data_IF_632794530335
#
_entry.id   IF_632794530335
#
_cell.length_a   1.000
_cell.length_b   1.000
_cell.length_c   1.000
_cell.angle_alpha   90.00
_cell.angle_beta   90.00
_cell.angle_gamma   90.00
#
_symmetry.space_group_name_H-M   'P 1'
#
loop_
_entity.id
_entity.type
_entity.pdbx_description
1 polymer ?
#
# COMPACT_ATOMS: atom_id res chain seq x y z
N UNK A 1 12.90 70.86 34.23
CA UNK A 1 12.92 70.98 33.34
C UNK A 1 12.97 71.78 32.32
N UNK A 2 13.62 72.81 31.57
CA UNK A 2 13.05 73.80 30.37
C UNK A 2 12.27 73.19 29.81
N UNK A 3 10.83 74.37 30.23
CA UNK A 3 9.62 74.21 29.24
C UNK A 3 9.58 73.87 27.28
N UNK A 4 11.06 74.28 27.02
CA UNK A 4 11.49 74.14 25.23
C UNK A 4 11.80 72.55 25.88
N UNK A 5 12.74 72.32 26.18
CA UNK A 5 12.95 70.62 25.98
C UNK A 5 11.99 69.71 26.15
N UNK A 6 10.61 69.98 27.50
CA UNK A 6 9.56 69.51 26.99
C UNK A 6 8.88 69.25 26.46
N UNK A 7 8.81 70.41 25.22
CA UNK A 7 8.73 70.42 24.35
C UNK A 7 8.56 69.85 22.88
N UNK A 8 10.21 70.03 22.84
CA UNK A 8 11.20 68.93 22.09
C UNK A 8 10.71 67.32 22.62
N UNK A 9 10.52 67.26 23.47
CA UNK A 9 10.21 65.60 23.79
C UNK A 9 8.99 64.81 23.43
N UNK A 10 7.95 65.73 23.62
CA UNK A 10 6.67 65.89 23.50
C UNK A 10 6.59 65.15 22.11
N UNK A 11 6.83 66.99 21.12
CA UNK A 11 7.17 66.21 19.57
C UNK A 11 7.42 65.01 19.07
N UNK A 12 8.83 64.82 19.79
CA UNK A 12 9.69 63.77 19.20
C UNK A 12 8.71 62.25 19.53
N UNK A 13 8.37 62.45 20.43
CA UNK A 13 7.24 61.41 20.77
C UNK A 13 6.02 61.58 19.85
N UNK A 14 5.56 62.23 19.65
CA UNK A 14 4.17 62.30 18.79
C UNK A 14 4.46 62.10 17.08
N UNK A 15 5.96 62.64 16.90
CA UNK A 15 6.45 62.24 15.63
C UNK A 15 6.76 60.50 15.74
N UNK A 16 6.94 59.75 15.85
CA UNK A 16 7.85 58.60 16.86
C UNK A 16 6.09 57.81 16.79
N UNK A 17 5.32 58.04 17.47
CA UNK A 17 3.69 57.32 17.06
C UNK A 17 3.39 57.29 16.25
N UNK A 18 3.46 58.72 15.32
CA UNK A 18 2.59 59.01 14.17
C UNK A 18 3.11 58.22 12.90
N UNK A 19 4.40 58.11 12.81
CA UNK A 19 5.45 57.48 12.03
C UNK A 19 5.43 56.10 12.25
N UNK A 20 5.14 55.24 13.51
CA UNK A 20 5.28 53.79 13.53
C UNK A 20 3.72 53.93 13.25
N UNK A 21 2.53 54.44 13.52
CA UNK A 21 1.36 54.08 13.22
C UNK A 21 0.75 53.81 11.92
N UNK A 22 1.78 55.13 11.17
CA UNK A 22 1.39 54.93 9.56
C UNK A 22 1.43 53.92 8.97
N UNK A 23 3.37 53.61 9.67
CA UNK A 23 4.26 52.40 8.73
C UNK A 23 3.24 51.08 9.18
N UNK A 24 2.75 50.83 10.45
CA UNK A 24 2.26 49.64 10.92
C UNK A 24 0.60 49.59 9.61
N UNK A 25 -0.19 50.41 9.81
CA UNK A 25 -1.26 50.63 8.85
C UNK A 25 -0.55 50.17 7.37
N UNK A 26 0.24 50.81 7.02
CA UNK A 26 0.22 50.82 5.78
C UNK A 26 1.32 49.27 5.07
N UNK A 27 1.57 48.63 6.22
CA UNK A 27 2.16 47.59 5.77
C UNK A 27 1.41 45.98 6.84
N UNK A 28 0.27 46.82 7.86
CA UNK A 28 -0.71 45.68 7.51
C UNK A 28 -1.77 45.76 6.57
N UNK A 29 -2.31 46.92 5.68
CA UNK A 29 -3.24 47.06 4.58
C UNK A 29 -2.67 47.12 3.32
N UNK A 30 -1.21 46.63 2.96
CA UNK A 30 -0.67 46.24 1.45
C UNK A 30 -0.57 44.42 1.67
N UNK A 31 -0.85 43.89 3.16
CA UNK A 31 -0.38 42.54 3.20
C UNK A 31 -2.15 42.03 2.84
N UNK A 32 -1.64 41.95 0.67
CA UNK A 32 -2.74 41.47 0.34
C UNK A 32 -1.93 39.92 0.10
N UNK A 33 -2.61 38.79 -0.27
CA UNK A 33 -1.80 37.57 0.35
C UNK A 33 -0.54 37.04 -0.98
N UNK A 34 0.32 37.67 -0.89
CA UNK A 34 1.71 36.83 -0.96
C UNK A 34 2.36 35.77 0.02
N UNK A 35 2.12 34.75 -0.67
CA UNK A 35 2.70 33.73 -0.09
C UNK A 35 3.92 34.18 -0.52
N UNK A 36 5.08 34.23 0.96
CA UNK A 36 6.27 33.84 1.20
C UNK A 36 6.63 32.84 0.62
N UNK A 37 6.70 33.04 -0.50
CA UNK A 37 7.56 31.10 -1.03
C UNK A 37 8.93 31.70 -0.70
N UNK A 38 8.93 30.66 0.65
CA UNK A 38 10.90 31.12 1.53
C UNK A 38 11.13 29.31 0.45
N UNK A 39 12.40 29.54 0.17
CA UNK A 39 12.63 27.80 -0.34
C UNK A 39 13.47 27.18 0.65
N UNK A 40 12.89 26.87 1.44
CA UNK A 40 13.51 25.81 3.16
C UNK A 40 12.46 25.22 3.05
N UNK A 41 12.06 23.75 2.88
CA UNK A 41 11.40 23.21 3.13
C UNK A 41 11.69 22.59 4.41
N UNK A 42 10.27 22.59 5.23
CA UNK A 42 10.06 21.15 6.28
C UNK A 42 8.75 21.17 6.10
N UNK A 43 8.30 19.83 6.28
CA UNK A 43 9.27 18.76 7.25
C UNK A 43 9.70 17.64 6.09
N UNK A 44 10.41 17.43 5.97
CA UNK A 44 11.26 15.98 6.14
C UNK A 44 10.27 14.73 6.66
N UNK A 45 9.28 13.98 6.01
CA UNK A 45 9.91 13.16 7.36
C UNK A 45 10.57 12.48 7.49
N UNK A 46 11.23 12.01 8.70
CA UNK A 46 12.59 11.68 8.93
C UNK A 46 12.63 10.36 7.88
N UNK A 47 13.96 9.95 7.58
CA UNK A 47 14.20 9.45 6.43
C UNK A 47 14.21 7.73 6.90
N UNK A 48 13.48 7.23 6.66
CA UNK A 48 13.37 5.57 7.25
C UNK A 48 14.76 5.17 7.34
N UNK A 49 15.78 4.83 8.60
CA UNK A 49 17.35 5.10 7.88
C UNK A 49 16.52 3.41 7.18
N UNK A 50 16.33 2.93 6.42
CA UNK A 50 16.63 1.78 5.21
C UNK A 50 17.92 0.80 5.70
N UNK A 51 17.88 -0.43 6.26
CA UNK A 51 18.87 -1.55 6.67
C UNK A 51 20.01 -1.59 5.50
N UNK A 52 19.89 -0.77 4.17
CA UNK A 52 21.05 -1.28 3.33
C UNK A 52 21.26 -0.05 2.90
N UNK A 53 22.47 -0.11 1.98
CA UNK A 53 23.19 1.39 1.99
C UNK A 53 22.49 1.79 0.42
N UNK A 54 21.88 2.72 0.22
CA UNK A 54 21.82 3.09 -1.37
C UNK A 54 22.55 3.24 -2.34
N UNK A 55 23.62 3.26 -1.76
CA UNK A 55 25.26 3.86 -2.55
C UNK A 55 25.61 2.15 -3.66
N UNK A 56 25.20 1.15 -2.43
CA UNK A 56 25.56 -0.02 -3.18
C UNK A 56 24.96 -0.79 -4.71
N UNK A 57 25.55 -1.31 -5.14
CA UNK A 57 25.85 -1.79 -6.88
C UNK A 57 24.61 -2.23 -6.56
N UNK A 58 23.33 -2.29 -7.28
CA UNK A 58 22.01 -3.19 -7.78
C UNK A 58 22.60 -4.11 -8.64
N UNK A 59 23.00 -5.64 -8.51
CA UNK A 59 22.75 -6.36 -10.04
C UNK A 59 22.42 -7.84 -9.56
N UNK A 60 21.36 -8.20 -8.73
CA UNK A 60 20.95 -8.92 -8.28
C UNK A 60 19.26 -8.98 -8.70
N UNK A 61 18.56 -9.95 -9.59
CA UNK A 61 17.68 -9.95 -10.45
C UNK A 61 16.42 -10.32 -9.17
N UNK A 62 15.47 -9.86 -8.98
CA UNK A 62 14.08 -9.84 -8.37
C UNK A 62 13.47 -11.47 -8.89
N UNK A 63 13.32 -12.21 -8.63
CA UNK A 63 12.79 -13.83 -9.01
C UNK A 63 10.88 -13.49 -9.30
N UNK A 64 10.53 -12.62 -8.74
CA UNK A 64 9.10 -11.89 -8.66
C UNK A 64 8.96 -10.89 -9.62
N UNK A 65 10.05 -9.72 -9.84
CA UNK A 65 9.42 -8.56 -10.59
C UNK A 65 10.70 -8.28 -11.57
N UNK A 66 11.67 -8.63 -11.68
CA UNK A 66 13.13 -8.64 -12.24
C UNK A 66 13.77 -7.25 -12.17
N UNK A 67 13.08 -6.60 -10.89
CA UNK A 67 13.80 -5.35 -10.74
C UNK A 67 15.36 -5.89 -9.80
N UNK A 68 16.53 -5.06 -10.44
CA UNK A 68 17.76 -4.91 -9.66
C UNK A 68 17.94 -4.45 -8.15
N UNK A 69 18.39 -5.44 -7.61
CA UNK A 69 18.55 -5.29 -6.05
C UNK A 69 20.65 -5.09 -5.57
N UNK A 70 20.49 -4.93 -4.36
CA UNK A 70 21.56 -5.07 -3.85
C UNK A 70 21.90 -6.58 -3.11
N UNK A 71 23.31 -7.07 -2.89
CA UNK A 71 23.65 -8.45 -2.76
C UNK A 71 23.14 -8.83 -1.36
N UNK A 72 23.24 -7.60 -0.47
CA UNK A 72 22.55 -7.53 0.98
C UNK A 72 20.90 -7.74 1.05
N UNK A 73 19.87 -7.53 0.12
CA UNK A 73 18.69 -7.50 -0.18
C UNK A 73 18.44 -9.18 -0.21
N UNK A 74 19.55 -9.57 -1.37
CA UNK A 74 19.44 -10.88 -1.57
C UNK A 74 19.51 -11.78 -0.77
N UNK A 75 20.77 -11.60 -0.11
CA UNK A 75 21.59 -12.02 1.47
C UNK A 75 20.05 -12.28 2.61
N UNK A 76 19.26 -11.15 2.34
CA UNK A 76 17.69 -11.35 3.62
C UNK A 76 16.88 -11.93 2.93
N UNK A 77 16.02 -11.57 2.04
CA UNK A 77 15.13 -12.18 1.28
C UNK A 77 15.10 -13.94 0.86
N UNK A 78 16.46 -14.26 0.42
CA UNK A 78 16.97 -15.37 0.25
C UNK A 78 17.31 -16.59 1.26
N UNK A 79 16.62 -16.07 2.70
CA UNK A 79 16.71 -16.56 3.93
C UNK A 79 15.10 -16.67 4.64
N UNK A 80 14.13 -16.08 3.55
CA UNK A 80 12.88 -16.27 3.63
C UNK A 80 11.68 -16.87 2.90
N UNK A 81 10.58 -16.98 3.03
CA UNK A 81 9.81 -17.03 2.14
C UNK A 81 8.79 -15.74 1.51
N UNK A 82 8.27 -15.45 0.17
CA UNK A 82 7.79 -14.63 -0.07
C UNK A 82 6.47 -14.43 1.00
N UNK A 83 5.96 -13.49 1.24
CA UNK A 83 4.83 -12.69 2.22
C UNK A 83 3.61 -12.66 1.52
N UNK A 84 2.24 -12.96 1.15
CA UNK A 84 1.16 -12.95 0.81
C UNK A 84 0.16 -12.28 1.87
N UNK A 85 -0.09 -11.13 1.75
CA UNK A 85 -0.92 -10.52 2.89
C UNK A 85 -1.94 -9.75 1.87
N UNK A 86 -3.56 -10.32 2.99
CA UNK A 86 -4.46 -9.59 2.66
C UNK A 86 -4.60 -8.25 2.96
N UNK A 87 -5.28 -7.05 2.47
CA UNK A 87 -4.94 -6.07 2.06
C UNK A 87 -6.49 -5.53 2.08
N UNK A 88 -7.02 -4.50 2.63
CA UNK A 88 -8.26 -4.19 2.60
C UNK A 88 -8.55 -3.10 1.18
N UNK A 89 -9.43 -2.82 0.69
CA UNK A 89 -9.56 -1.79 -0.12
C UNK A 89 -11.08 -0.99 0.05
N UNK A 90 -11.65 -0.89 1.16
CA UNK A 90 -12.89 0.13 1.61
C UNK A 90 -12.70 1.46 1.71
N UNK A 91 -13.23 2.22 0.56
CA UNK A 91 -13.36 3.44 0.41
C UNK A 91 -12.55 4.02 2.25
N UNK A 92 -13.30 4.22 2.97
CA UNK A 92 -12.77 4.34 4.07
C UNK A 92 -12.23 4.51 5.13
N UNK A 93 -11.05 3.23 4.55
CA UNK A 93 -10.20 2.83 4.61
C UNK A 93 -8.81 3.28 3.88
N UNK A 94 -8.82 4.23 3.43
CA UNK A 94 -7.74 4.90 1.67
C UNK A 94 -7.03 5.99 2.49
N UNK A 95 -6.27 6.82 2.04
CA UNK A 95 -5.09 5.59 1.65
C UNK A 95 -4.52 4.60 2.56
N UNK A 96 -4.18 3.14 2.15
CA UNK A 96 -3.67 2.46 2.60
C UNK A 96 -2.32 2.31 2.93
N UNK A 97 -1.75 1.21 3.49
CA UNK A 97 -0.47 1.18 3.93
C UNK A 97 0.69 -0.02 3.33
N UNK A 98 1.58 0.15 2.61
CA UNK A 98 2.73 -0.71 2.19
C UNK A 98 2.61 -1.18 0.67
N UNK A 99 1.41 -1.44 0.42
CA UNK A 99 1.05 -1.57 -0.89
C UNK A 99 1.67 -0.84 -1.85
N UNK A 100 2.34 -0.34 -1.63
CA UNK A 100 3.76 0.63 -2.82
C UNK A 100 5.30 -0.08 -2.69
N UNK A 101 5.31 -1.31 -1.64
CA UNK A 101 6.34 -1.71 -1.21
C UNK A 101 5.81 -3.57 -1.69
N UNK A 102 4.88 -3.62 -2.34
CA UNK A 102 4.43 -5.15 -2.88
C UNK A 102 5.21 -5.38 -4.00
N UNK A 103 5.87 -6.55 -4.10
CA UNK A 103 6.26 -7.21 -5.46
C UNK A 103 5.43 -7.35 -6.25
N UNK A 104 4.44 -7.82 -5.96
CA UNK A 104 3.07 -8.37 -6.90
C UNK A 104 1.64 -7.92 -6.20
N UNK A 105 1.02 -7.64 -6.46
CA UNK A 105 -0.68 -7.33 -6.29
C UNK A 105 -1.33 -7.84 -6.72
N UNK A 106 -2.28 -8.93 -6.45
CA UNK A 106 -3.85 -9.45 -6.78
C UNK A 106 -4.63 -8.45 -6.47
N UNK A 107 -5.97 -8.11 -7.53
CA UNK A 107 -6.92 -7.55 -6.97
C UNK A 107 -8.27 -8.32 -7.59
N UNK A 108 -8.69 -8.03 -6.58
CA UNK A 108 -10.66 -9.08 -7.03
C UNK A 108 -11.59 -8.63 -6.33
N UNK A 109 -13.03 -8.32 -6.84
CA UNK A 109 -14.00 -8.23 -5.56
C UNK A 109 -14.13 -9.37 -4.57
N UNK A 110 -14.70 -9.11 -3.37
CA UNK A 110 -15.04 -9.54 -1.83
C UNK A 110 -16.00 -9.45 -1.29
N UNK A 111 -16.59 -8.20 -0.77
CA UNK A 111 -17.89 -8.12 0.08
C UNK A 111 -18.76 -7.16 -1.03
N UNK A 112 -19.46 -7.56 -1.38
CA UNK A 112 -20.23 -6.46 -1.81
C UNK A 112 -20.58 -5.63 -2.78
N UNK A 113 -19.05 -6.25 -4.09
CA UNK A 113 -18.68 -5.50 -5.29
C UNK A 113 -17.35 -4.52 -4.39
N UNK A 114 -17.14 -4.60 -3.13
CA UNK A 114 -15.95 -3.86 -2.55
C UNK A 114 -14.46 -5.07 -2.49
N UNK A 115 -13.69 -4.09 -3.49
CA UNK A 115 -12.21 -4.88 -3.82
C UNK A 115 -11.25 -5.29 -2.68
N UNK A 116 -10.45 -6.21 -3.01
CA UNK A 116 -9.71 -6.28 -1.77
C UNK A 116 -8.29 -6.74 -2.61
N UNK A 117 -7.25 -6.12 -1.96
CA UNK A 117 -6.07 -6.52 -2.49
C UNK A 117 -5.38 -7.89 -1.46
N UNK A 118 -4.43 -8.79 -2.46
CA UNK A 118 -3.66 -9.21 -2.04
C UNK A 118 -2.30 -9.11 -2.26
N UNK A 119 -0.97 -8.49 -1.27
CA UNK A 119 0.31 -8.09 -2.00
C UNK A 119 0.97 -9.03 -1.70
N UNK A 120 2.19 -9.58 -2.40
CA UNK A 120 3.20 -10.79 -2.58
C UNK A 120 4.69 -9.62 -2.14
N UNK A 121 4.82 -9.87 -0.77
CA UNK A 121 6.30 -9.24 -0.87
C UNK A 121 7.05 -10.49 -0.25
N UNK A 122 8.59 -9.97 -0.83
CA UNK A 122 9.65 -10.78 -1.01
C UNK A 122 10.64 -9.64 -1.03
N UNK A 123 11.29 -9.48 -2.26
CA UNK A 123 12.55 -8.62 -2.41
C UNK A 123 11.95 -6.89 -1.73
N UNK A 124 11.00 -6.42 -1.92
CA UNK A 124 10.74 -5.34 -1.79
C UNK A 124 11.07 -4.84 -0.78
N UNK A 125 10.34 -5.99 0.05
CA UNK A 125 10.68 -6.42 1.72
C UNK A 125 11.23 -6.71 2.53
N UNK A 126 13.05 -6.60 1.56
CA UNK A 126 14.18 -7.03 2.39
C UNK A 126 14.55 -5.47 2.94
N UNK A 127 14.50 -4.58 2.79
CA UNK A 127 15.08 -2.77 2.92
C UNK A 127 14.57 -2.47 3.89
N UNK A 128 13.26 -2.88 4.13
CA UNK A 128 12.66 -2.05 5.29
C UNK A 128 11.40 -2.93 6.06
N UNK A 129 11.26 -2.29 7.64
CA UNK A 129 9.81 -3.11 7.77
C UNK A 129 8.81 -2.58 7.44
N UNK A 130 8.06 -2.70 6.62
CA UNK A 130 6.91 -2.34 6.29
C UNK A 130 5.42 -2.65 7.21
N UNK A 131 4.84 -1.38 7.31
CA UNK A 131 3.55 -1.38 8.06
C UNK A 131 2.53 -1.96 7.09
N UNK A 132 1.57 -3.02 7.35
CA UNK A 132 0.82 -3.57 6.47
C UNK A 132 -0.81 -3.41 6.83
N UNK A 133 -1.68 -2.05 6.34
CA UNK A 133 -2.18 -1.96 6.77
C UNK A 133 -3.83 -1.42 5.94
N UNK A 134 -4.83 -1.72 6.24
CA UNK A 134 -5.28 -2.06 6.92
C UNK A 134 -5.42 -3.79 6.56
N UNK A 135 -4.85 -4.58 7.69
CA UNK A 135 -5.19 -5.88 6.81
C UNK A 135 -6.80 -7.11 6.92
N UNK A 136 -6.52 -7.31 5.89
CA UNK A 136 -8.21 -8.33 6.53
C UNK A 136 -8.84 -9.81 5.89
N UNK A 137 -9.60 -10.60 6.05
CA UNK A 137 -9.92 -11.64 6.00
C UNK A 137 -9.81 -12.24 4.42
N UNK A 138 -9.08 -13.63 4.30
CA UNK A 138 -9.03 -14.82 3.28
C UNK A 138 -10.02 -14.90 2.67
N UNK A 139 -10.18 -15.16 1.30
CA UNK A 139 -10.90 -15.67 0.21
C UNK A 139 -10.57 -16.56 -0.53
N UNK A 140 -11.70 -17.03 -0.98
CA UNK A 140 -11.19 -18.66 -1.78
C UNK A 140 -9.90 -18.26 -2.47
N UNK A 141 -10.25 -17.46 -3.68
CA UNK A 141 -9.27 -17.27 -4.74
C UNK A 141 -8.23 -16.32 -4.74
N UNK A 142 -7.79 -15.82 -3.45
CA UNK A 142 -6.83 -15.46 -3.18
C UNK A 142 -6.03 -16.33 -2.22
N UNK A 143 -6.88 -17.22 -1.64
CA UNK A 143 -6.28 -18.25 -0.87
C UNK A 143 -5.75 -19.73 -1.91
N UNK A 144 -6.13 -19.64 -2.83
CA UNK A 144 -5.33 -20.60 -4.29
C UNK A 144 -4.40 -20.41 -5.46
N UNK A 145 -4.08 -19.24 -4.79
CA UNK A 145 -2.85 -18.05 -5.72
C UNK A 145 -1.93 -18.23 -4.63
N UNK A 146 -1.82 -18.21 -3.12
CA UNK A 146 -0.57 -18.73 -2.24
C UNK A 146 0.04 -19.67 -2.65
N UNK A 147 -0.51 -21.02 -3.43
CA UNK A 147 1.01 -22.03 -3.28
C UNK A 147 1.49 -21.79 -4.52
N UNK A 148 1.08 -20.77 -5.61
CA UNK A 148 1.90 -20.38 -6.30
C UNK A 148 3.67 -19.90 -6.05
N UNK A 149 3.45 -19.70 -4.89
CA UNK A 149 5.15 -19.12 -4.38
C UNK A 149 5.00 -19.30 -3.02
N UNK A 150 4.49 -20.69 -2.94
CA UNK A 150 4.67 -21.57 -1.19
C UNK A 150 4.50 -20.23 -0.32
N UNK A 151 4.10 -19.11 0.17
CA UNK A 151 4.31 -18.22 0.76
C UNK A 151 3.93 -17.99 1.87
N UNK A 152 4.49 -17.42 2.88
CA UNK A 152 3.70 -17.16 4.12
C UNK A 152 2.23 -16.29 3.76
N UNK A 153 1.32 -16.92 4.74
CA UNK A 153 0.25 -15.97 4.10
C UNK A 153 -0.52 -14.79 5.52
N UNK A 154 -0.69 -13.99 5.63
CA UNK A 154 -1.00 -12.97 6.32
C UNK A 154 -2.58 -12.35 5.88
N UNK A 155 -3.43 -12.70 7.03
CA UNK A 155 -5.06 -12.32 7.12
C UNK A 155 -5.27 -11.92 8.46
N UNK A 156 -6.81 -11.57 8.11
CA UNK A 156 -7.52 -11.35 9.54
C UNK A 156 -8.92 -12.15 9.49
N UNK A 157 -9.00 -13.15 9.64
CA UNK A 157 -10.06 -14.60 9.76
C UNK A 157 -10.05 -14.96 8.39
N UNK A 158 -11.38 -15.42 8.36
CA UNK A 158 -11.17 -15.71 6.53
C UNK A 158 -12.66 -16.13 6.45
N UNK A 159 -13.48 -16.62 5.24
CA UNK A 159 -14.47 -17.25 4.80
C UNK A 159 -14.31 -18.82 5.25
N UNK A 160 -14.99 -19.16 5.97
CA UNK A 160 -15.95 -21.24 6.63
C UNK A 160 -14.69 -21.69 7.39
N UNK A 161 -14.63 -21.66 7.84
CA UNK A 161 -13.77 -23.00 8.66
C UNK A 161 -14.29 -24.46 7.96
N UNK A 162 -13.78 -25.36 8.28
CA UNK A 162 -14.18 -27.10 7.42
C UNK A 162 -15.52 -27.22 7.96
N UNK A 163 -16.07 -27.06 9.39
CA UNK A 163 -17.01 -27.73 9.59
C UNK A 163 -18.20 -26.77 10.34
N UNK A 164 -18.19 -25.28 9.23
CA UNK A 164 -19.18 -24.15 9.03
C UNK A 164 -20.09 -24.89 8.29
N UNK A 165 -21.46 -24.86 8.64
CA UNK A 165 -22.44 -25.21 7.56
C UNK A 165 -23.06 -23.99 6.98
N UNK A 166 -22.57 -22.64 7.01
CA UNK A 166 -23.47 -21.65 6.60
C UNK A 166 -22.43 -21.20 5.64
N UNK A 167 -21.46 -21.78 5.02
CA UNK A 167 -20.46 -21.34 4.12
C UNK A 167 -20.45 -21.98 2.89
N UNK A 168 -20.74 -22.41 1.64
CA UNK A 168 -20.55 -22.77 0.51
C UNK A 168 -19.36 -23.47 0.98
N UNK A 169 -18.58 -25.33 0.30
CA UNK A 169 -17.86 -25.74 0.55
C UNK A 169 -16.59 -24.94 -0.70
N UNK A 170 -17.19 -24.56 -1.30
CA UNK A 170 -16.41 -24.29 -2.75
C UNK A 170 -15.81 -22.29 -2.16
N UNK A 171 -16.57 -21.78 -1.09
CA UNK A 171 -16.24 -20.60 -0.56
C UNK A 171 -15.04 -20.78 0.77
N UNK A 172 -15.14 -22.19 1.38
CA UNK A 172 -14.07 -22.05 2.45
C UNK A 172 -12.42 -21.88 2.42
N UNK A 173 -12.33 -20.67 2.62
CA UNK A 173 -11.07 -20.27 2.48
C UNK A 173 -10.21 -20.73 4.09
N UNK A 174 -10.86 -20.84 4.95
CA UNK A 174 -9.98 -21.15 6.04
C UNK A 174 -9.85 -22.94 5.75
N UNK A 175 -10.57 -23.54 5.64
CA UNK A 175 -10.87 -24.80 5.65
C UNK A 175 -9.59 -24.97 4.19
N UNK A 176 -9.70 -24.30 3.20
CA UNK A 176 -8.71 -24.19 2.17
C UNK A 176 -7.20 -24.36 2.41
N UNK A 177 -7.06 -23.49 3.08
CA UNK A 177 -5.89 -23.19 3.79
C UNK A 177 -5.48 -24.12 5.21
N UNK A 178 -6.18 -24.32 5.99
CA UNK A 178 -5.70 -26.11 6.63
C UNK A 178 -5.45 -26.89 5.31
N UNK A 179 -6.39 -27.49 4.48
CA UNK A 179 -6.27 -28.63 3.80
C UNK A 179 -4.96 -28.80 3.04
N UNK A 180 -4.45 -27.67 2.55
CA UNK A 180 -3.37 -27.62 1.73
C UNK A 180 -2.15 -26.85 2.58
N UNK A 181 -2.14 -27.14 3.68
CA UNK A 181 -1.08 -26.54 5.15
C UNK A 181 -0.44 -25.37 4.49
N UNK A 182 -1.40 -24.64 3.92
CA UNK A 182 -0.58 -23.14 3.72
C UNK A 182 -0.12 -22.97 5.24
N UNK A 183 1.19 -21.75 5.01
CA UNK A 183 2.01 -21.27 5.71
C UNK A 183 0.80 -20.21 6.60
N UNK A 184 -0.16 -20.41 7.47
CA UNK A 184 -0.85 -19.67 7.88
C UNK A 184 -0.40 -18.47 9.36
N UNK A 185 -0.24 -16.97 8.69
CA UNK A 185 -0.23 -16.23 9.65
C UNK A 185 -1.82 -15.28 9.80
N UNK A 186 -2.88 -16.18 10.24
CA UNK A 186 -4.14 -15.40 10.68
C UNK A 186 -3.51 -14.56 12.28
N UNK A 187 -4.03 -13.19 11.87
CA UNK A 187 -3.77 -12.20 13.16
C UNK A 187 -4.26 -13.18 14.70
N UNK A 188 -5.26 -14.10 14.35
CA UNK A 188 -5.89 -14.60 16.05
C UNK A 188 -4.95 -15.56 16.17
N UNK A 189 -3.67 -15.69 15.97
CA UNK A 189 -2.62 -16.67 16.26
C UNK A 189 -1.45 -15.61 16.60
N UNK A 190 -1.78 -14.44 16.50
CA UNK A 190 -0.24 -13.93 16.35
C UNK A 190 -0.36 -13.29 17.61
N UNK A 191 0.92 -12.62 17.55
CA UNK A 191 1.51 -11.76 19.38
C UNK A 191 1.10 -10.17 18.76
N UNK A 192 0.77 -9.43 19.45
CA UNK A 192 0.31 -7.79 19.63
C UNK A 192 1.12 -7.21 19.05
N UNK A 193 2.78 -7.29 18.84
CA UNK A 193 3.81 -6.98 18.23
C UNK A 193 3.73 -7.02 16.78
N UNK A 194 3.01 -8.51 16.24
CA UNK A 194 3.30 -8.79 14.83
C UNK A 194 2.23 -8.16 14.23
N UNK A 195 0.49 -8.14 15.01
CA UNK A 195 -0.33 -7.44 14.90
C UNK A 195 -1.40 -6.71 15.55
N UNK A 196 -1.41 -5.61 15.17
CA UNK A 196 -2.35 -4.63 16.73
C UNK A 196 -3.31 -3.50 15.93
N UNK A 197 -4.14 -3.30 16.18
CA UNK A 197 -5.29 -2.53 16.10
C UNK A 197 -4.82 -0.56 15.79
N UNK A 198 -4.36 0.15 14.87
CA UNK A 198 -3.96 1.21 14.72
C UNK A 198 -5.38 2.37 14.47
N UNK A 199 -5.65 3.03 15.65
CA UNK A 199 -7.11 3.57 15.17
C UNK A 199 -6.70 5.20 14.84
N UNK A 200 -5.58 5.55 15.13
CA UNK A 200 -5.15 6.92 14.84
C UNK A 200 -4.14 6.89 13.48
N UNK A 201 -4.27 5.78 12.37
CA UNK A 201 -3.27 5.61 11.06
C UNK A 201 -4.19 6.81 10.05
N UNK A 202 -5.23 7.05 10.13
CA UNK A 202 -5.59 8.25 9.18
C UNK A 202 -6.02 9.33 10.33
N UNK A 203 -6.32 10.74 10.02
CA UNK A 203 -6.62 12.05 10.11
C UNK A 203 -7.99 11.99 10.05
N UNK A 204 -8.44 11.16 10.38
CA UNK A 204 -10.31 10.83 10.30
C UNK A 204 -10.79 9.81 11.43
N UNK A 205 -11.71 8.85 11.82
CA UNK A 205 -11.89 8.26 12.20
C UNK A 205 -12.43 7.14 11.67
N UNK A 206 -12.10 5.80 11.53
CA UNK A 206 -12.29 4.98 10.74
C UNK A 206 -13.30 3.87 11.76
N UNK A 207 -14.28 2.68 10.78
CA UNK A 207 -14.54 2.05 11.92
C UNK A 207 -13.45 0.64 12.45
N UNK A 208 -13.63 0.25 13.32
CA UNK A 208 -12.48 -0.71 14.25
C UNK A 208 -11.93 -1.31 13.24
N UNK A 209 -12.86 -2.16 12.80
CA UNK A 209 -12.55 -3.18 11.46
C UNK A 209 -11.57 -2.68 10.24
N UNK A 210 -11.23 -1.41 10.33
CA UNK A 210 -10.65 -0.86 9.47
C UNK A 210 -8.99 -0.50 9.69
N UNK A 211 -9.04 -0.98 11.07
CA UNK A 211 -7.67 -0.30 11.77
C UNK A 211 -6.99 -1.47 12.31
N UNK A 212 -6.67 -2.51 11.61
CA UNK A 212 -5.84 -3.76 12.28
C UNK A 212 -4.31 -3.47 11.05
N UNK A 213 -3.34 -3.44 11.57
CA UNK A 213 -1.91 -3.10 10.93
C UNK A 213 -0.90 -4.27 11.37
N UNK A 214 -0.36 -4.95 10.32
CA UNK A 214 0.68 -5.89 10.80
C UNK A 214 2.02 -5.28 9.99
N UNK A 215 2.98 -6.02 10.59
CA UNK A 215 4.61 -5.79 10.40
C UNK A 215 5.34 -6.93 9.80
N UNK A 216 6.13 -6.86 8.63
CA UNK A 216 6.61 -7.57 7.90
C UNK A 216 8.08 -8.39 8.82
N UNK A 217 9.02 -7.32 9.25
CA UNK A 217 9.97 -7.73 10.35
C UNK A 217 9.02 -8.90 11.72
N UNK A 218 7.75 -8.79 12.15
CA UNK A 218 7.91 -9.65 13.22
C UNK A 218 6.76 -10.92 11.76
N UNK A 219 6.25 -10.71 10.95
CA UNK A 219 5.83 -11.64 10.36
C UNK A 219 6.68 -12.65 10.08
N UNK A 220 8.30 -12.19 9.71
CA UNK A 220 9.00 -12.82 9.39
C UNK A 220 9.93 -13.63 10.83
N UNK A 221 9.70 -13.34 11.80
CA UNK A 221 10.46 -13.45 12.92
C UNK A 221 9.31 -14.85 13.39
N UNK A 222 7.98 -14.62 13.34
CA UNK A 222 6.92 -15.49 13.32
C UNK A 222 7.10 -16.68 13.05
N UNK A 223 7.54 -16.81 11.82
CA UNK A 223 7.68 -17.38 10.29
C UNK A 223 9.22 -18.21 10.70
N UNK A 224 10.12 -17.85 11.07
CA UNK A 224 11.67 -18.32 11.46
C UNK A 224 11.38 -19.13 12.81
N UNK A 225 10.39 -18.50 13.71
CA UNK A 225 10.11 -19.57 15.01
C UNK A 225 9.41 -21.23 14.40
N UNK A 226 8.38 -20.75 13.71
CA UNK A 226 7.85 -22.16 13.47
C UNK A 226 8.15 -22.85 12.46
N UNK A 227 9.78 -22.15 12.18
CA UNK A 227 10.79 -22.94 10.99
C UNK A 227 10.25 -23.26 9.69
N UNK A 228 9.55 -22.10 9.36
CA UNK A 228 8.69 -21.64 7.96
C UNK A 228 9.89 -20.77 7.24
N UNK A 229 10.92 -20.68 7.78
CA UNK A 229 12.38 -19.84 7.12
C UNK A 229 12.42 -20.77 5.40
N UNK A 230 13.24 -20.01 4.53
CA UNK A 230 13.94 -20.52 3.01
C UNK A 230 12.26 -21.04 2.13
N UNK A 231 12.76 -20.39 1.17
CA UNK A 231 12.14 -20.81 0.24
C UNK A 231 12.45 -21.54 -0.48
N UNK A 232 11.94 -23.29 -0.78
CA UNK A 232 12.40 -24.20 -1.40
C UNK A 232 11.95 -24.08 -2.99
N UNK A 233 13.30 -23.69 -3.64
CA UNK A 233 13.57 -23.22 -5.11
C UNK A 233 12.44 -24.04 -6.21
N UNK A 234 11.39 -24.60 -5.92
CA UNK A 234 10.67 -24.90 -7.14
C UNK A 234 9.76 -23.95 -7.80
N UNK A 235 10.10 -22.83 -7.18
CA UNK A 235 8.67 -21.41 -8.05
C UNK A 235 10.04 -21.18 -9.60
N UNK A 236 9.24 -21.31 -10.59
CA UNK A 236 9.67 -20.70 -11.54
C UNK A 236 9.26 -19.20 -12.29
N UNK A 237 10.58 -18.28 -12.17
CA UNK A 237 10.37 -17.41 -12.14
C UNK A 237 10.44 -16.26 -13.38
N UNK A 238 9.11 -15.45 -13.46
CA UNK A 238 8.74 -14.61 -14.58
C UNK A 238 10.11 -14.36 -15.51
N UNK A 239 9.60 -14.76 -16.63
CA UNK A 239 10.42 -13.70 -17.64
C UNK A 239 10.12 -12.08 -17.77
N UNK A 240 11.15 -11.26 -17.77
CA UNK A 240 11.52 -10.23 -17.60
C UNK A 240 12.53 -9.63 -19.11
N UNK A 241 11.68 -8.37 -19.52
CA UNK A 241 12.74 -7.89 -20.16
C UNK A 241 13.01 -6.39 -20.03
N UNK A 242 13.87 -5.79 -20.18
CA UNK A 242 14.82 -4.75 -20.01
C UNK A 242 13.88 -3.54 -20.52
N UNK A 243 13.23 -2.22 -20.21
CA UNK A 243 12.84 -1.01 -20.87
C UNK A 243 12.73 -0.76 -22.42
N UNK A 244 11.73 -0.46 -22.91
CA UNK A 244 11.41 -0.52 -24.56
C UNK A 244 12.63 1.02 -24.49
N UNK A 245 13.41 1.58 -25.47
CA UNK A 245 14.27 2.54 -26.00
C UNK A 245 13.00 3.55 -26.77
N UNK A 246 12.07 3.20 -26.74
CA UNK A 246 11.37 4.57 -27.03
C UNK A 246 9.83 4.22 -26.62
N UNK A 247 9.77 5.25 -26.10
CA UNK A 247 7.96 5.55 -24.78
C UNK A 247 6.91 6.30 -25.56
N UNK A 248 6.42 5.68 -26.09
CA UNK A 248 5.25 6.02 -27.10
C UNK A 248 3.90 6.44 -25.91
N UNK A 249 3.06 7.35 -26.35
CA UNK A 249 1.93 7.79 -25.78
C UNK A 249 1.06 7.01 -25.60
N UNK A 250 0.54 6.52 -24.23
CA UNK A 250 -0.56 5.13 -23.71
C UNK A 250 -1.10 6.04 -23.44
N UNK A 251 -2.61 5.24 -23.58
CA UNK A 251 -3.94 5.18 -23.50
C UNK A 251 -3.91 4.81 -21.87
N UNK A 252 -4.78 5.88 -21.21
CA UNK A 252 -4.86 4.72 -19.69
C UNK A 252 -6.18 3.83 -19.70
N UNK A 253 -5.49 2.96 -18.51
CA UNK A 253 -5.89 1.35 -18.57
C UNK A 253 -7.27 1.83 -17.32
N UNK A 254 -8.14 1.33 -18.27
CA UNK A 254 -9.71 1.48 -17.26
C UNK A 254 -10.44 0.15 -17.10
N UNK A 255 -10.51 -0.30 -16.09
CA UNK A 255 -10.81 -1.42 -15.43
C UNK A 255 -12.10 -1.39 -14.41
N UNK A 256 -13.91 -1.47 -14.88
CA UNK A 256 -14.86 -1.54 -13.63
C UNK A 256 -14.95 -3.42 -13.56
N UNK A 257 -15.18 -3.22 -12.07
CA UNK A 257 -15.10 -4.63 -11.06
C UNK A 257 -16.88 -4.73 -11.72
N UNK A 258 -17.67 -4.11 -10.60
CA UNK A 258 -18.62 -4.14 -10.75
C UNK A 258 -19.42 -2.85 -11.24
N UNK A 259 -20.45 -2.40 -12.36
CA UNK A 259 -21.30 -1.27 -12.37
C UNK A 259 -21.65 0.08 -11.91
N UNK A 260 -22.11 -1.01 -10.79
CA UNK A 260 -22.88 -0.09 -9.64
C UNK A 260 -21.89 0.44 -7.99
N UNK A 261 -20.15 0.20 -8.29
CA UNK A 261 -19.47 0.42 -7.51
C UNK A 261 -18.33 1.28 -8.05
N UNK A 262 -18.47 2.98 -8.68
CA UNK A 262 -17.41 2.98 -9.24
C UNK A 262 -16.44 3.54 -8.36
N UNK A 263 -16.72 3.56 -6.63
CA UNK A 263 -15.60 3.89 -5.95
C UNK A 263 -14.60 2.93 -5.90
N UNK A 264 -14.75 1.79 -6.79
CA UNK A 264 -13.71 0.77 -7.19
C UNK A 264 -12.93 0.47 -8.17
N UNK A 265 -14.07 1.40 -9.05
CA UNK A 265 -12.93 1.38 -10.64
C UNK A 265 -11.57 1.85 -10.45
N UNK A 266 -10.83 0.79 -11.35
CA UNK A 266 -9.36 1.15 -10.92
C UNK A 266 -8.61 1.53 -12.33
N UNK A 267 -8.11 3.11 -12.68
CA UNK A 267 -7.56 3.43 -13.68
C UNK A 267 -5.75 3.41 -13.75
N UNK A 268 -4.91 3.21 -14.93
CA UNK A 268 -3.79 3.39 -14.75
C UNK A 268 -3.70 4.59 -15.45
N UNK A 269 -2.55 5.49 -15.11
CA UNK A 269 -2.19 6.72 -16.28
C UNK A 269 -1.10 6.01 -16.44
N UNK A 270 -0.62 6.02 -17.41
CA UNK A 270 0.99 6.05 -18.01
C UNK A 270 1.55 6.88 -18.07
N UNK A 271 3.17 7.07 -17.12
CA UNK A 271 4.02 7.68 -16.44
C UNK A 271 5.87 7.62 -17.55
N UNK A 272 5.49 8.91 -18.48
CA UNK A 272 6.50 8.23 -19.52
C UNK A 272 8.26 8.44 -18.97
N UNK A 273 7.94 9.11 -17.77
CA UNK A 273 9.20 9.51 -17.20
C UNK A 273 9.80 8.71 -16.13
N UNK A 274 9.29 7.83 -15.58
CA UNK A 274 9.49 6.64 -14.87
C UNK A 274 9.01 5.43 -15.85
N UNK A 275 8.40 5.05 -16.79
CA UNK A 275 8.35 4.40 -17.66
C UNK A 275 7.27 3.50 -16.97
N UNK A 276 6.10 3.77 -16.11
CA UNK A 276 5.12 3.10 -15.01
C UNK A 276 4.01 3.53 -15.14
N UNK A 277 3.22 2.90 -15.07
CA UNK A 277 1.65 3.15 -14.64
C UNK A 277 1.26 3.71 -12.88
N UNK A 278 0.65 4.84 -12.89
CA UNK A 278 0.06 5.41 -11.49
C UNK A 278 -1.42 4.86 -11.52
N UNK A 279 -1.36 4.61 -10.13
CA UNK A 279 -3.01 3.80 -10.18
C UNK A 279 -3.28 4.75 -9.41
N UNK A 280 -4.97 4.64 -10.21
CA UNK A 280 -6.12 5.86 -9.34
C UNK A 280 -7.20 4.43 -8.96
N UNK A 281 -7.71 4.85 -7.70
CA UNK A 281 -9.34 4.08 -7.40
C UNK A 281 -10.16 5.12 -7.12
N UNK A 282 -11.30 4.81 -8.20
CA UNK A 282 -12.59 5.75 -8.02
C UNK A 282 -12.41 7.33 -8.20
N UNK A 283 -11.29 7.45 -8.97
CA UNK A 283 -11.12 8.94 -9.79
C UNK A 283 -9.73 9.42 -8.65
N UNK A 284 -9.53 8.92 -7.68
CA UNK A 284 -8.18 9.24 -6.82
C UNK A 284 -7.35 8.49 -7.13
N UNK A 285 -6.28 9.65 -7.23
CA UNK A 285 -4.58 8.90 -7.21
C UNK A 285 -4.45 8.03 -5.75
N UNK A 286 -4.46 7.09 -6.24
CA UNK A 286 -3.11 6.04 -4.93
C UNK A 286 -2.20 6.34 -4.71
N UNK A 287 -2.27 6.63 -2.99
CA UNK A 287 -0.64 6.92 -2.46
C UNK A 287 -0.90 5.96 -1.29
N UNK A 288 0.22 5.58 -1.15
CA UNK A 288 0.86 4.79 -0.33
C UNK A 288 0.97 5.38 1.32
N UNK A 289 0.59 5.30 2.65
CA UNK A 289 0.74 5.97 3.57
C UNK A 289 1.97 5.95 3.89
N UNK A 290 2.75 4.88 3.87
CA UNK A 290 4.32 4.25 4.33
C UNK A 290 5.25 5.21 3.72
N UNK A 291 5.29 5.35 2.31
CA UNK A 291 6.12 6.47 1.42
C UNK A 291 5.67 8.07 0.90
N UNK A 292 4.40 7.75 1.61
CA UNK A 292 3.65 9.25 0.69
C UNK A 292 3.50 9.36 -0.77
N UNK A 293 4.18 8.12 -1.74
CA UNK A 293 4.29 8.55 -2.82
C UNK A 293 3.06 7.65 -3.45
N UNK A 294 2.80 8.19 -4.19
CA UNK A 294 1.83 7.29 -5.54
C UNK A 294 2.22 6.22 -5.80
N UNK A 295 1.23 5.27 -5.62
CA UNK A 295 1.27 3.50 -6.15
C UNK A 295 1.57 3.48 -7.82
N UNK A 296 2.32 2.88 -7.80
CA UNK A 296 3.03 2.96 -9.48
C UNK A 296 3.25 0.92 -9.72
N UNK A 297 3.01 0.61 -11.00
CA UNK A 297 3.36 -0.82 -11.45
C UNK A 297 4.47 -0.67 -12.47
N UNK A 298 5.13 -1.20 -13.06
CA UNK A 298 5.66 -1.79 -14.46
C UNK A 298 4.78 -2.33 -15.22
N UNK A 299 3.68 -3.19 -15.02
CA UNK A 299 3.20 -4.03 -15.76
C UNK A 299 1.63 -4.22 -15.06
N UNK A 300 0.80 -4.07 -15.44
CA UNK A 300 -1.03 -4.22 -15.41
C UNK A 300 -1.09 -5.28 -16.08
N UNK A 301 -2.11 -6.45 -15.46
CA UNK A 301 -2.53 -7.33 -16.17
C UNK A 301 -3.97 -7.48 -15.74
N UNK A 302 -4.93 -7.15 -16.79
CA UNK A 302 -5.93 -8.24 -16.65
C UNK A 302 -6.83 -8.93 -17.24
N UNK A 303 -7.35 -9.98 -15.92
CA UNK A 303 -7.24 -11.35 -15.77
C UNK A 303 -8.81 -11.42 -16.08
N UNK A 304 -9.30 -12.49 -17.45
CA UNK A 304 -10.46 -12.46 -17.54
C UNK A 304 -10.82 -13.82 -16.60
N UNK A 305 -11.49 -13.91 -15.44
CA UNK A 305 -12.09 -15.05 -14.78
C UNK A 305 -13.26 -15.30 -14.84
N UNK A 306 -13.74 -16.39 -14.68
CA UNK A 306 -15.82 -16.47 -14.25
C UNK A 306 -15.42 -16.49 -13.49
N UNK A 307 -17.03 -15.77 -13.22
CA UNK A 307 -17.43 -14.90 -11.69
C UNK A 307 -18.62 -16.47 -11.48
N UNK A 308 -18.89 -16.36 -10.30
CA UNK A 308 -20.12 -17.53 -9.88
C UNK A 308 -20.55 -17.12 -8.59
N UNK A 309 -21.70 -16.70 -8.51
CA UNK A 309 -22.23 -16.18 -7.51
C UNK A 309 -23.41 -15.43 -6.97
N UNK A 310 -23.89 -14.84 -5.76
CA UNK A 310 -23.89 -15.45 -4.87
C UNK A 310 -23.73 -17.20 -4.07
N UNK A 311 -22.96 -17.47 -3.86
CA UNK A 311 -23.40 -19.36 -3.49
C UNK A 311 -23.60 -19.39 -2.08
N UNK A 312 -24.12 -18.63 -1.32
CA UNK A 312 -24.45 -18.70 0.36
C UNK A 312 -24.89 -17.93 0.33
N UNK A 313 -25.54 -17.84 1.87
CA UNK A 313 -26.47 -16.77 2.84
C UNK A 313 -25.40 -15.64 3.07
N UNK A 314 -24.17 -15.54 3.09
CA UNK A 314 -23.46 -15.46 3.08
C UNK A 314 -22.55 -14.43 1.83
N UNK A 315 -23.13 -14.47 1.26
CA UNK A 315 -23.05 -13.83 -0.59
C UNK A 315 -21.94 -14.01 -0.87
N UNK A 316 -21.55 -14.74 -0.34
CA UNK A 316 -19.77 -14.88 -0.88
C UNK A 316 -19.86 -15.18 -2.96
N UNK A 317 -19.04 -14.44 -3.38
CA UNK A 317 -18.46 -14.77 -4.51
C UNK A 317 -17.67 -15.64 -5.17
N UNK A 318 -17.44 -16.58 -6.29
CA UNK A 318 -16.14 -17.55 -6.45
C UNK A 318 -15.85 -17.12 -8.00
N UNK A 319 -14.24 -16.98 -7.88
CA UNK A 319 -13.72 -16.55 -9.31
C UNK A 319 -12.68 -17.65 -9.75
N UNK A 320 -12.88 -18.10 -10.45
CA UNK A 320 -11.95 -19.17 -11.32
C UNK A 320 -10.71 -18.65 -11.66
N UNK A 321 -9.92 -18.65 -10.29
CA UNK A 321 -8.60 -18.22 -10.82
C UNK A 321 -7.30 -19.26 -11.26
N UNK A 322 -7.69 -20.40 -11.37
CA UNK A 322 -6.80 -21.64 -12.10
C UNK A 322 -7.43 -22.30 -13.01
N UNK A 323 -6.53 -22.30 -14.05
CA UNK A 323 -6.94 -23.18 -15.00
C UNK A 323 -6.03 -22.22 -16.30
N UNK A 324 -7.03 -22.45 -17.49
CA UNK A 324 -6.40 -21.24 -18.64
C UNK A 324 -7.73 -20.60 -18.76
N UNK A 325 -7.68 -19.04 -18.91
CA UNK A 325 -8.22 -17.54 -19.71
C UNK A 325 -7.80 -16.60 -20.58
N UNK A 326 -8.43 -15.60 -20.68
CA UNK A 326 -7.93 -14.65 -21.61
C UNK A 326 -7.40 -13.76 -20.68
N UNK A 327 -6.24 -12.57 -20.82
CA UNK A 327 -5.89 -11.72 -20.19
C UNK A 327 -5.26 -10.62 -21.22
N UNK A 328 -5.41 -9.28 -20.48
CA UNK A 328 -4.67 -8.12 -21.30
C UNK A 328 -3.57 -7.91 -20.48
N UNK A 329 -2.37 -7.96 -21.14
CA UNK A 329 -1.03 -7.36 -20.68
C UNK A 329 -0.41 -5.93 -21.29
N UNK A 330 -0.41 -4.98 -20.49
CA UNK A 330 0.01 -3.56 -20.59
C UNK A 330 1.63 -3.08 -19.69
#
# INVERSE_FOLDING_TARGET
MNRTKLLFILAGISLFVLTTGLSYFLFSTFHSRSRLISPVGSPSPTPKKSRIDPALPRTEACPLNGAMFTVQEKDIWSTRRPLAVMIENHLDSRPLSGIGSADIIYEAVAEGGITRLMGVFYCGAAADNITLAPVRSARIYFTKLVPEYDALYNHVGGAGNCDDPTVDERAKALCFIRRNKIKDLDQFGLDFKTCHRVTNRLDREVAYEHTMACYTDELYKVAAKRKWDGWNFKFVPWKFKEDAAQKGSISPIKFQFWSNKPDYDVAWDYDSSTNSYLRIDGGVKTIDLNISEPVAAKNVVIQFVKETGPVDEHLHMLYEVTGTGKMLLF
#
